data_IF_180790809523
#
_entry.id   IF_180790809523
#
_cell.length_a   1.000
_cell.length_b   1.000
_cell.length_c   1.000
_cell.angle_alpha   90.00
_cell.angle_beta   90.00
_cell.angle_gamma   90.00
#
_symmetry.space_group_name_H-M   'P 1'
#
loop_
_entity.id
_entity.type
_entity.pdbx_description
1 polymer ?
#
# COMPACT_ATOMS: atom_id res chain seq x y z
N UNK A 1 -4.20 11.19 -14.43
CA UNK A 1 -3.50 9.70 -14.90
C UNK A 1 -4.70 8.78 -13.24
N UNK A 2 -5.16 7.82 -13.91
CA UNK A 2 -5.56 6.99 -13.08
C UNK A 2 -5.02 5.74 -12.71
N UNK A 3 -4.67 5.57 -11.66
CA UNK A 3 -3.28 4.74 -10.92
C UNK A 3 -4.26 3.44 -9.90
N UNK A 4 -4.24 2.02 -10.53
CA UNK A 4 -4.43 0.76 -9.45
C UNK A 4 -2.86 0.67 -8.93
N UNK A 5 -2.98 0.61 -7.32
CA UNK A 5 -1.82 0.43 -6.58
C UNK A 5 -1.77 -1.20 -6.18
N UNK A 6 -1.97 -2.51 -6.65
CA UNK A 6 -1.89 -3.56 -5.70
C UNK A 6 -0.50 -3.92 -4.73
N UNK A 7 -0.55 -4.07 -3.30
CA UNK A 7 0.47 -5.03 -3.22
C UNK A 7 0.70 -6.62 -2.64
N UNK A 8 1.28 -7.15 -3.18
CA UNK A 8 1.35 -8.74 -2.73
C UNK A 8 1.76 -9.01 -1.15
N UNK A 9 0.65 -9.01 -0.35
CA UNK A 9 1.04 -9.33 1.32
C UNK A 9 1.46 -10.61 1.52
N UNK A 10 2.72 -10.96 1.80
CA UNK A 10 2.58 -12.04 2.87
C UNK A 10 3.96 -12.01 3.50
N UNK A 11 4.80 -13.18 4.16
CA UNK A 11 5.78 -13.62 4.95
C UNK A 11 6.60 -13.50 3.66
N UNK A 12 7.70 -12.39 3.76
CA UNK A 12 8.85 -12.48 2.75
C UNK A 12 8.62 -10.92 1.81
N UNK A 13 7.56 -10.72 1.63
CA UNK A 13 7.20 -9.84 0.75
C UNK A 13 8.31 -8.41 0.87
N UNK A 14 8.64 -7.90 -0.08
CA UNK A 14 9.83 -6.69 0.13
C UNK A 14 8.98 -5.26 0.31
N UNK A 15 7.64 -5.42 0.40
CA UNK A 15 6.36 -4.41 0.61
C UNK A 15 4.99 -5.25 0.52
N UNK A 16 4.54 -4.66 1.80
CA UNK A 16 3.21 -5.24 2.01
C UNK A 16 3.62 -6.44 3.07
N UNK A 17 4.87 -7.16 2.99
CA UNK A 17 4.77 -7.77 4.35
C UNK A 17 4.50 -7.58 5.47
N UNK A 18 4.87 -6.64 6.22
CA UNK A 18 4.86 -5.56 7.19
C UNK A 18 3.36 -4.73 7.39
N UNK A 19 3.03 -4.50 8.94
CA UNK A 19 1.96 -3.98 8.69
C UNK A 19 2.00 -2.41 8.57
N UNK A 20 1.39 -1.53 7.33
CA UNK A 20 1.15 -0.42 6.99
C UNK A 20 2.68 0.11 5.99
N UNK A 21 3.50 -0.86 5.62
CA UNK A 21 4.64 -0.63 5.41
C UNK A 21 4.95 -0.41 3.80
N UNK A 22 3.71 -0.49 3.09
CA UNK A 22 2.82 -0.35 2.09
C UNK A 22 2.55 1.19 1.46
N UNK A 23 2.23 1.91 3.06
CA UNK A 23 1.65 2.70 3.12
C UNK A 23 2.55 4.29 2.35
N UNK A 24 3.98 4.54 2.55
CA UNK A 24 4.84 5.33 1.98
C UNK A 24 4.63 5.16 0.27
N UNK A 25 4.93 3.92 -0.09
CA UNK A 25 4.50 3.72 -1.63
C UNK A 25 3.70 3.68 -2.55
N UNK A 26 2.49 3.60 -1.65
CA UNK A 26 1.04 4.27 -1.99
C UNK A 26 1.21 5.85 -2.40
N UNK A 27 1.54 6.70 -0.73
CA UNK A 27 1.70 8.27 -0.83
C UNK A 27 2.43 8.90 -2.25
N UNK A 28 3.65 8.09 -2.45
CA UNK A 28 4.00 8.79 -3.55
C UNK A 28 3.54 8.48 -4.82
N UNK A 29 2.95 7.27 -4.94
CA UNK A 29 2.16 6.97 -6.67
C UNK A 29 0.82 7.72 -6.43
N UNK A 30 0.25 8.07 -5.43
CA UNK A 30 -0.96 8.67 -5.37
C UNK A 30 -0.76 10.07 -5.64
N UNK A 31 0.46 10.87 -4.85
CA UNK A 31 0.96 12.51 -5.24
C UNK A 31 0.85 12.80 -7.06
N UNK A 32 0.93 11.81 -7.27
CA UNK A 32 1.03 12.18 -9.13
C UNK A 32 -0.05 11.30 -9.67
N UNK A 33 -1.23 11.11 -9.19
CA UNK A 33 -2.27 10.96 -9.82
C UNK A 33 -3.54 11.73 -9.67
N UNK A 34 -4.64 11.51 -10.33
CA UNK A 34 -5.35 12.05 -10.33
C UNK A 34 -7.35 11.70 -9.64
N UNK A 35 -6.66 10.10 -9.77
CA UNK A 35 -7.28 9.25 -9.00
C UNK A 35 -6.66 7.88 -8.55
N UNK A 36 -6.79 7.71 -7.29
CA UNK A 36 -5.43 6.64 -6.90
C UNK A 36 -6.44 5.21 -5.81
N UNK A 37 -6.55 4.07 -6.16
CA UNK A 37 -7.41 3.36 -6.00
C UNK A 37 -6.16 2.04 -5.71
N UNK A 38 -6.42 2.06 -3.95
CA UNK A 38 -5.66 0.96 -3.56
C UNK A 38 -6.34 -0.84 -2.41
N UNK A 39 -5.74 -1.12 -2.45
CA UNK A 39 -5.99 -2.53 -1.34
C UNK A 39 -6.02 -1.77 -0.20
N UNK A 40 -7.26 -2.16 0.69
CA UNK A 40 -7.44 -1.95 2.08
C UNK A 40 -5.79 -2.57 2.73
N UNK A 41 -5.36 -3.53 2.84
CA UNK A 41 -4.03 -4.10 3.51
C UNK A 41 -3.08 -2.74 3.23
N UNK A 42 -3.05 -2.21 2.21
CA UNK A 42 -1.51 -1.29 1.76
C UNK A 42 -1.97 -0.12 2.82
N UNK A 43 -3.04 0.39 3.77
CA UNK A 43 -3.23 1.72 4.22
C UNK A 43 -3.50 1.16 6.08
N UNK A 44 -4.20 -0.47 6.34
CA UNK A 44 -4.38 -0.82 7.53
C UNK A 44 -2.96 -1.21 8.14
N UNK A 45 -2.81 -0.93 9.54
CA UNK A 45 -1.51 -1.37 10.00
C UNK A 45 -2.72 -2.27 10.89
N UNK A 46 -1.97 -3.84 10.86
CA UNK A 46 -2.54 -4.88 11.40
C UNK A 46 -1.56 -4.72 12.69
N UNK A 47 -1.32 -4.02 13.17
CA UNK A 47 0.03 -4.06 14.24
C UNK A 47 -0.72 -3.35 15.81
N UNK A 48 -1.51 -4.29 16.11
CA UNK A 48 -2.55 -3.93 17.12
C UNK A 48 -2.11 -4.70 18.26
N UNK A 49 -1.10 -5.40 18.35
CA UNK A 49 -0.30 -6.33 19.70
C UNK A 49 1.31 -5.85 20.59
#
# INVERSE_FOLDING_TARGET
>A
MNTVFIVPTGIGAAIGGDAGDATPAFKLIASISDIAITHPNVVNASDIN
#
